data_IF_943426588834
#
_entry.id   IF_943426588834
#
_cell.length_a   1.000
_cell.length_b   1.000
_cell.length_c   1.000
_cell.angle_alpha   90.00
_cell.angle_beta   90.00
_cell.angle_gamma   90.00
#
_symmetry.space_group_name_H-M   'P 1'
#
loop_
_entity.id
_entity.type
_entity.pdbx_description
1 polymer ?
#
# COMPACT_ATOMS: atom_id res chain seq x y z
N UNK A 1 -9.21 -11.05 -21.67
CA UNK A 1 -9.05 -9.87 -22.84
C UNK A 1 -7.53 -9.63 -21.74
N UNK A 2 -6.26 -9.11 -21.92
CA UNK A 2 -4.77 -9.12 -21.39
C UNK A 2 -5.03 -7.97 -20.25
N UNK A 3 -4.74 -8.17 -18.92
CA UNK A 3 -4.50 -7.19 -17.97
C UNK A 3 -3.85 -5.98 -18.36
N UNK A 4 -3.92 -4.61 -18.21
CA UNK A 4 -3.36 -3.55 -18.58
C UNK A 4 -2.46 -3.22 -16.75
N UNK A 5 -1.19 -3.38 -16.85
CA UNK A 5 -0.53 -2.71 -16.26
C UNK A 5 -0.10 -1.69 -15.56
N UNK A 6 -0.15 -0.61 -14.75
CA UNK A 6 0.53 0.56 -14.78
C UNK A 6 1.34 0.67 -13.94
N UNK A 7 2.51 0.65 -14.72
CA UNK A 7 4.00 1.03 -13.71
C UNK A 7 4.50 2.13 -13.63
N UNK A 8 4.51 2.31 -12.31
CA UNK A 8 4.75 3.91 -11.83
C UNK A 8 6.39 3.80 -12.02
N UNK A 9 7.40 4.10 -13.40
CA UNK A 9 8.80 4.17 -13.14
C UNK A 9 9.36 5.48 -13.29
N UNK A 10 10.25 5.89 -12.04
CA UNK A 10 11.11 7.53 -12.12
C UNK A 10 12.61 6.96 -12.79
N UNK A 11 11.83 7.38 -14.16
CA UNK A 11 13.57 7.64 -14.98
C UNK A 11 14.01 8.81 -15.09
N UNK A 12 14.84 9.19 -13.89
CA UNK A 12 15.64 10.31 -13.58
C UNK A 12 14.67 11.42 -13.40
N UNK A 13 15.05 12.74 -12.82
CA UNK A 13 14.16 13.94 -12.34
C UNK A 13 13.01 14.09 -12.78
N UNK A 14 12.16 13.09 -13.78
CA UNK A 14 10.92 13.27 -14.21
C UNK A 14 10.41 12.14 -13.89
N UNK A 15 9.40 12.29 -13.30
CA UNK A 15 8.06 11.39 -13.10
C UNK A 15 7.58 11.16 -14.67
N UNK A 16 7.51 9.84 -14.96
CA UNK A 16 7.05 9.09 -16.19
C UNK A 16 5.99 8.13 -15.23
N UNK A 17 5.01 8.78 -16.11
CA UNK A 17 3.63 7.77 -15.96
C UNK A 17 3.65 7.06 -17.65
N UNK A 18 4.32 5.67 -16.75
CA UNK A 18 4.21 4.59 -18.42
C UNK A 18 3.38 3.89 -18.66
N UNK A 19 2.32 3.48 -19.39
CA UNK A 19 1.77 2.69 -19.79
C UNK A 19 2.36 1.27 -20.64
N UNK A 20 2.07 -0.24 -19.53
CA UNK A 20 2.96 -1.38 -21.10
C UNK A 20 1.34 -1.47 -21.06
N UNK A 21 1.46 -1.74 -22.28
CA UNK A 21 0.73 -2.64 -23.09
C UNK A 21 1.13 -3.15 -24.04
N UNK A 22 1.57 -4.57 -24.04
CA UNK A 22 1.92 -5.54 -24.48
C UNK A 22 3.25 -5.27 -25.42
N UNK A 23 4.13 -4.38 -24.95
CA UNK A 23 4.96 -4.28 -25.26
C UNK A 23 5.98 -2.56 -25.55
N UNK A 24 4.62 -1.96 -25.85
CA UNK A 24 4.22 -0.69 -26.35
C UNK A 24 4.40 0.48 -24.89
N UNK A 25 5.19 1.06 -23.85
CA UNK A 25 5.41 1.87 -23.06
C UNK A 25 4.51 3.21 -24.15
N UNK A 26 3.46 3.75 -23.56
CA UNK A 26 2.68 4.83 -23.54
C UNK A 26 2.76 6.09 -22.49
N UNK A 27 3.10 7.48 -23.01
CA UNK A 27 2.88 8.05 -21.51
C UNK A 27 1.59 8.57 -21.11
N UNK A 28 1.20 7.97 -19.99
CA UNK A 28 0.02 8.64 -19.81
C UNK A 28 -0.15 10.07 -19.61
N UNK A 29 -1.07 10.99 -20.36
CA UNK A 29 -1.37 11.96 -19.56
C UNK A 29 -2.23 12.46 -18.54
N UNK A 30 -1.15 13.13 -17.53
CA UNK A 30 -1.99 13.28 -16.37
C UNK A 30 -3.18 13.93 -16.52
N UNK A 31 -4.34 13.74 -15.39
CA UNK A 31 -5.67 14.53 -15.35
C UNK A 31 -5.12 15.74 -14.52
N UNK A 32 -5.37 16.71 -15.14
CA UNK A 32 -5.00 18.06 -14.34
C UNK A 32 -6.49 18.22 -13.02
N UNK A 33 -5.03 17.78 -12.04
CA UNK A 33 -5.71 18.29 -11.00
C UNK A 33 -6.17 19.79 -10.83
N UNK A 34 -7.60 19.80 -9.67
CA UNK A 34 -8.23 20.96 -9.77
C UNK A 34 -8.34 21.70 -8.20
N UNK A 35 -7.97 23.14 -8.15
CA UNK A 35 -7.87 23.44 -6.95
C UNK A 35 -8.81 23.59 -6.03
N UNK A 36 -9.89 22.65 -5.96
CA UNK A 36 -10.92 22.68 -5.25
C UNK A 36 -10.21 20.96 -4.90
N UNK A 37 -9.48 20.14 -5.49
CA UNK A 37 -9.08 18.97 -5.30
C UNK A 37 -8.17 18.96 -4.31
N UNK A 38 -7.09 20.34 -3.89
CA UNK A 38 -6.21 20.43 -2.84
C UNK A 38 -6.13 19.72 -1.59
N UNK A 39 -7.57 20.26 -1.01
CA UNK A 39 -7.81 19.80 0.45
C UNK A 39 -7.96 18.64 0.76
N UNK A 40 -8.80 18.13 -0.47
CA UNK A 40 -8.80 16.29 -0.18
C UNK A 40 -7.69 15.19 -0.35
N UNK A 41 -6.63 15.76 -1.38
CA UNK A 41 -5.57 15.75 -1.82
C UNK A 41 -4.54 15.57 -0.40
N UNK A 42 -4.62 16.64 -0.01
CA UNK A 42 -3.79 16.63 1.99
C UNK A 42 -4.19 15.83 2.58
N UNK A 43 -5.56 15.90 2.72
CA UNK A 43 -6.14 14.83 3.68
C UNK A 43 -5.71 13.45 3.80
N UNK A 44 -5.93 13.10 2.53
CA UNK A 44 -5.71 11.60 1.85
C UNK A 44 -4.38 11.32 2.24
N UNK A 45 -3.17 11.77 1.77
CA UNK A 45 -2.18 11.81 1.98
C UNK A 45 -1.49 11.87 3.05
N UNK A 46 -2.05 12.93 4.10
CA UNK A 46 -1.48 12.16 5.52
C UNK A 46 -2.25 11.73 6.52
N UNK A 47 -3.37 10.74 5.91
CA UNK A 47 -4.34 9.35 6.06
C UNK A 47 -3.10 8.54 6.07
N UNK A 48 -2.89 7.92 4.59
CA UNK A 48 -1.68 7.17 4.56
C UNK A 48 -0.10 7.36 4.90
N UNK A 49 0.13 8.38 5.39
CA UNK A 49 1.85 8.87 6.09
C UNK A 49 1.10 7.88 7.72
N UNK A 50 -0.29 7.84 8.23
CA UNK A 50 -0.43 8.47 9.43
C UNK A 50 -0.64 6.60 9.38
N UNK A 51 -1.44 5.76 8.47
CA UNK A 51 -1.34 4.68 8.45
C UNK A 51 -0.06 3.83 8.22
N UNK A 52 0.94 4.22 8.09
CA UNK A 52 2.45 3.90 7.90
C UNK A 52 3.12 4.17 9.59
N UNK A 53 2.33 4.83 10.32
CA UNK A 53 2.93 4.88 11.96
C UNK A 53 3.79 6.37 12.14
N UNK A 54 3.81 6.76 11.19
CA UNK A 54 4.91 8.24 11.43
C UNK A 54 4.02 9.15 11.81
N UNK A 55 4.14 10.04 13.15
CA UNK A 55 3.57 10.99 13.91
C UNK A 55 3.56 12.37 12.75
N UNK A 56 2.89 12.70 12.40
CA UNK A 56 2.62 13.98 11.67
C UNK A 56 3.05 15.21 12.37
N UNK A 57 2.26 15.70 13.58
CA UNK A 57 2.33 16.63 14.33
C UNK A 57 3.39 17.09 14.34
N UNK A 58 4.95 16.68 14.44
CA UNK A 58 6.23 16.70 14.68
C UNK A 58 7.19 17.78 13.72
N UNK A 59 6.49 17.43 12.40
CA UNK A 59 7.16 17.52 11.17
C UNK A 59 5.77 18.54 10.84
N UNK A 60 4.95 18.92 10.86
CA UNK A 60 4.00 19.99 10.32
C UNK A 60 4.06 21.19 10.99
N UNK A 61 4.28 20.98 12.68
CA UNK A 61 3.89 22.26 13.31
C UNK A 61 5.37 23.13 12.92
N UNK A 62 6.65 22.67 12.80
CA UNK A 62 7.78 22.93 11.66
C UNK A 62 7.62 23.44 10.48
N UNK A 63 6.82 22.54 9.44
CA UNK A 63 7.28 23.04 8.54
C UNK A 63 5.77 22.68 7.75
N UNK A 64 5.05 23.76 7.89
CA UNK A 64 3.48 23.31 7.34
C UNK A 64 3.32 22.65 5.63
N UNK A 65 4.42 23.47 4.69
CA UNK A 65 4.13 23.07 3.59
C UNK A 65 4.58 21.56 2.96
N UNK A 66 5.15 20.66 4.05
CA UNK A 66 5.14 19.37 4.24
C UNK A 66 6.78 19.28 4.12
N UNK A 67 7.82 20.16 3.74
CA UNK A 67 9.15 19.58 3.43
C UNK A 67 9.70 18.50 4.48
N UNK A 68 9.48 19.02 5.50
CA UNK A 68 10.22 18.26 6.71
C UNK A 68 9.67 16.98 6.96
N UNK A 69 8.02 16.67 6.66
CA UNK A 69 7.32 15.78 6.59
C UNK A 69 7.72 14.94 5.52
N UNK A 70 8.04 15.03 4.15
CA UNK A 70 8.51 14.44 3.30
C UNK A 70 10.15 13.85 3.42
N UNK A 71 10.77 14.60 4.05
CA UNK A 71 12.25 14.40 4.43
C UNK A 71 12.25 12.91 5.83
N UNK A 72 11.54 13.56 6.51
CA UNK A 72 11.25 12.49 7.68
C UNK A 72 10.52 10.91 6.42
N UNK A 73 9.74 11.40 6.44
CA UNK A 73 9.13 10.10 5.50
C UNK A 73 10.46 8.88 4.20
N UNK A 74 10.82 10.20 3.86
CA UNK A 74 11.55 9.34 2.62
C UNK A 74 13.04 9.24 3.38
N UNK A 75 14.37 9.60 4.05
CA UNK A 75 15.32 9.40 4.52
C UNK A 75 15.21 8.99 6.32
N UNK A 76 14.11 9.35 7.18
CA UNK A 76 14.31 8.93 8.45
C UNK A 76 13.37 7.47 8.46
N UNK A 77 11.96 7.46 7.71
CA UNK A 77 11.17 6.20 7.83
C UNK A 77 12.03 5.01 6.67
N UNK A 78 12.41 5.78 6.13
CA UNK A 78 13.01 4.86 4.83
C UNK A 78 12.83 4.32 3.56
N UNK A 79 11.22 5.18 3.47
CA UNK A 79 10.29 5.17 2.45
C UNK A 79 10.84 5.33 1.19
N UNK A 80 10.71 4.73 0.58
CA UNK A 80 11.49 4.83 -1.02
C UNK A 80 10.27 5.89 -1.97
N UNK A 81 10.88 7.28 -2.50
CA UNK A 81 10.33 8.03 -3.22
C UNK A 81 8.73 7.42 -3.90
N UNK A 82 9.22 6.43 -4.55
CA UNK A 82 8.07 5.15 -5.27
C UNK A 82 7.33 4.78 -4.52
N UNK A 83 7.04 4.83 -3.21
CA UNK A 83 6.58 4.31 -2.33
C UNK A 83 5.00 4.89 -2.11
N UNK A 84 4.16 3.89 -1.93
CA UNK A 84 2.63 4.51 -1.17
C UNK A 84 3.04 5.49 -0.54
N UNK A 85 3.33 5.55 0.68
CA UNK A 85 4.06 6.30 1.66
C UNK A 85 4.44 7.58 1.24
N UNK A 86 5.88 7.40 0.53
CA UNK A 86 6.67 8.61 -0.34
C UNK A 86 5.88 9.25 -1.34
N UNK A 87 4.79 9.02 -2.02
CA UNK A 87 4.15 9.21 -3.35
C UNK A 87 3.21 10.42 -2.41
N UNK A 88 2.54 9.64 -1.14
CA UNK A 88 1.87 10.60 -0.28
C UNK A 88 2.45 11.69 0.30
N UNK A 89 3.78 11.69 0.43
CA UNK A 89 3.98 12.63 1.09
C UNK A 89 4.62 13.87 0.28
N UNK A 90 4.95 13.33 -1.06
CA UNK A 90 5.32 14.25 -2.39
C UNK A 90 4.07 15.12 -2.23
N UNK A 91 2.90 14.12 -2.49
CA UNK A 91 1.21 14.70 -2.97
C UNK A 91 1.30 15.84 -2.26
N UNK A 92 1.42 15.64 -0.72
CA UNK A 92 1.04 16.66 0.06
C UNK A 92 2.18 17.88 0.43
N UNK A 93 3.04 17.83 -0.02
CA UNK A 93 4.30 18.73 0.20
C UNK A 93 3.74 19.58 -1.10
N UNK A 94 3.43 19.17 -2.38
CA UNK A 94 2.83 19.88 -3.93
C UNK A 94 1.73 20.41 -3.40
N UNK A 95 0.60 19.81 -3.00
CA UNK A 95 -0.19 20.33 -2.73
C UNK A 95 -0.78 21.70 -1.66
N UNK A 96 0.42 21.40 -0.86
CA UNK A 96 0.25 22.50 0.18
C UNK A 96 1.41 23.83 -0.52
N UNK A 97 2.69 23.10 -1.14
CA UNK A 97 3.04 24.80 -2.14
C UNK A 97 2.18 25.46 -3.47
N UNK A 98 1.19 24.43 -3.94
CA UNK A 98 0.21 24.92 -4.84
C UNK A 98 -0.85 26.15 -4.41
N UNK A 99 -0.97 25.74 -3.11
CA UNK A 99 -2.01 26.32 -2.11
C UNK A 99 -1.57 27.78 -1.63
N UNK A 100 -0.18 27.41 -1.06
CA UNK A 100 0.93 29.55 -0.85
C UNK A 100 0.89 29.91 -1.98
N UNK A 101 1.47 29.07 -3.13
CA UNK A 101 1.50 30.32 -4.32
C UNK A 101 0.12 30.94 -4.52
N UNK A 102 -1.13 29.87 -4.56
CA UNK A 102 -2.24 30.82 -5.14
C UNK A 102 -2.58 31.98 -4.32
N UNK A 103 -2.36 31.97 -2.75
CA UNK A 103 -2.53 33.03 -1.76
C UNK A 103 -1.45 34.16 -2.10
N UNK A 104 -0.15 34.22 -2.64
CA UNK A 104 0.50 35.06 -3.01
C UNK A 104 0.43 35.43 -4.81
N UNK A 105 -0.39 34.92 -5.25
CA UNK A 105 -0.65 35.69 -7.03
C UNK A 105 0.26 34.82 -7.67
N UNK A 106 0.94 33.94 -7.03
CA UNK A 106 2.38 33.44 -7.97
C UNK A 106 2.05 32.09 -8.86
N UNK A 107 1.16 32.78 -10.31
CA UNK A 107 0.02 31.67 -10.84
C UNK A 107 1.35 30.44 -11.83
N UNK A 108 2.15 31.36 -12.30
CA UNK A 108 2.98 30.39 -13.13
C UNK A 108 3.46 29.01 -12.43
N UNK A 109 4.11 28.95 -10.98
CA UNK A 109 4.58 28.33 -10.11
C UNK A 109 3.21 27.00 -9.45
N UNK A 110 2.20 28.12 -9.23
CA UNK A 110 1.03 27.18 -8.99
C UNK A 110 0.44 26.56 -10.27
N UNK A 111 1.00 26.72 -11.39
CA UNK A 111 0.22 25.59 -12.40
C UNK A 111 1.70 24.58 -12.62
N UNK A 112 2.79 24.95 -12.96
CA UNK A 112 3.78 24.23 -12.97
C UNK A 112 3.67 22.94 -11.53
N UNK A 113 3.58 23.39 -10.63
CA UNK A 113 3.57 22.23 -9.68
C UNK A 113 1.80 21.75 -9.63
N UNK A 114 1.02 22.01 -10.13
CA UNK A 114 -0.52 21.56 -10.42
C UNK A 114 -0.03 20.20 -11.66
N UNK A 115 0.97 21.00 -12.25
CA UNK A 115 1.36 19.27 -13.49
C UNK A 115 2.05 18.47 -12.73
N UNK A 116 2.34 18.58 -11.95
CA UNK A 116 3.40 17.58 -11.14
C UNK A 116 2.48 16.87 -10.81
N UNK A 117 1.70 17.39 -9.95
CA UNK A 117 0.62 16.98 -8.41
C UNK A 117 -0.05 15.96 -9.20
N UNK A 118 -0.81 16.42 -10.64
CA UNK A 118 -1.15 15.52 -11.06
C UNK A 118 -0.48 13.56 -11.80
N UNK A 119 1.09 13.74 -11.72
CA UNK A 119 1.36 12.83 -12.41
C UNK A 119 1.29 12.09 -10.88
N UNK A 120 2.04 12.87 -9.76
CA UNK A 120 1.79 12.10 -8.75
C UNK A 120 0.84 11.52 -8.31
N UNK A 121 -0.26 12.00 -8.26
CA UNK A 121 -1.81 11.57 -7.92
C UNK A 121 -2.29 10.40 -8.94
N UNK A 122 -1.76 10.25 -10.39
CA UNK A 122 -1.48 9.28 -11.14
C UNK A 122 -1.50 8.30 -10.66
N UNK A 123 0.18 7.93 -10.46
CA UNK A 123 0.75 6.70 -10.22
C UNK A 123 0.23 6.25 -8.31
N UNK A 124 -0.04 7.29 -7.94
CA UNK A 124 -0.71 7.03 -6.40
C UNK A 124 -2.03 6.44 -6.27
N UNK A 125 -2.78 6.74 -7.12
CA UNK A 125 -4.02 6.08 -7.08
C UNK A 125 -4.23 4.47 -8.39
N UNK A 126 -3.01 4.59 -8.98
CA UNK A 126 -2.69 3.43 -9.24
C UNK A 126 -2.28 2.07 -8.66
N UNK A 127 -0.91 2.68 -7.81
CA UNK A 127 -0.46 1.91 -6.52
C UNK A 127 -1.60 1.14 -5.87
N UNK A 128 -2.63 2.24 -5.40
CA UNK A 128 -3.74 1.76 -4.52
C UNK A 128 -4.02 0.98 -4.98
N UNK A 129 -4.89 1.10 -6.68
CA UNK A 129 -5.48 -0.06 -7.11
C UNK A 129 -4.77 -1.37 -7.22
N UNK A 130 -3.72 -1.75 -7.10
CA UNK A 130 -3.20 -2.45 -7.64
C UNK A 130 -3.16 -3.00 -5.99
N UNK A 131 -2.71 -2.46 -5.33
CA UNK A 131 -2.68 -3.29 -3.42
C UNK A 131 -4.41 -3.96 -3.53
N UNK A 132 -5.20 -3.41 -3.86
CA UNK A 132 -6.62 -3.90 -3.44
C UNK A 132 -7.19 -4.79 -4.53
N UNK A 133 -6.70 -4.58 -5.47
CA UNK A 133 -6.46 -5.97 -6.63
C UNK A 133 -6.23 -6.63 -5.96
N UNK A 134 -4.50 -7.10 -5.76
CA UNK A 134 -3.86 -7.79 -4.94
C UNK A 134 -4.76 -8.03 -3.80
N UNK A 135 -4.91 -7.25 -2.81
CA UNK A 135 -5.33 -7.60 -1.64
C UNK A 135 -7.08 -8.71 -2.54
N UNK A 136 -7.79 -8.48 -3.10
CA UNK A 136 -9.04 -9.02 -3.32
C UNK A 136 -8.65 -10.66 -3.91
N UNK A 137 -7.22 -10.24 -4.72
CA UNK A 137 -7.19 -11.79 -5.45
C UNK A 137 -6.56 -12.46 -4.37
N UNK A 138 -6.22 -11.98 -3.55
CA UNK A 138 -5.13 -13.11 -2.25
C UNK A 138 -6.60 -13.38 -1.03
N UNK A 139 -7.84 -12.65 -1.03
CA UNK A 139 -9.05 -12.85 -0.48
C UNK A 139 -9.75 -13.63 -1.27
N UNK A 140 -9.62 -13.69 -2.78
CA UNK A 140 -10.60 -15.08 -3.96
C UNK A 140 -9.43 -16.31 -3.80
N UNK A 141 -8.05 -16.36 -3.81
CA UNK A 141 -7.55 -17.62 -3.12
C UNK A 141 -7.28 -18.24 -1.89
N UNK A 142 -8.05 -17.29 -1.21
CA UNK A 142 -8.05 -18.01 0.36
C UNK A 142 -9.54 -18.76 0.91
N UNK A 143 -10.78 -17.91 -0.41
CA UNK A 143 -12.29 -18.62 0.15
C UNK A 143 -12.44 -19.90 -0.01
N UNK A 144 -11.33 -20.68 -0.28
CA UNK A 144 -11.41 -21.95 -0.96
C UNK A 144 -10.80 -23.10 -0.30
N UNK A 145 -9.59 -22.14 0.79
CA UNK A 145 -8.66 -23.09 1.34
C UNK A 145 -8.58 -22.99 3.00
N UNK A 146 -9.77 -23.53 3.41
CA UNK A 146 -9.21 -23.60 5.47
C UNK A 146 -8.48 -23.71 5.72
N UNK A 147 -7.99 -22.74 6.88
CA UNK A 147 -6.67 -22.44 7.38
C UNK A 147 -5.89 -23.41 7.79
N UNK A 148 -4.62 -23.75 7.59
CA UNK A 148 -4.35 -25.08 7.91
C UNK A 148 -4.18 -25.17 9.74
N UNK A 149 -4.20 -24.23 10.41
CA UNK A 149 -4.82 -24.12 11.73
C UNK A 149 -6.58 -24.93 12.00
N UNK A 150 -7.82 -24.10 10.77
CA UNK A 150 -8.74 -25.33 11.09
C UNK A 150 -8.73 -26.45 10.98
N UNK A 151 -7.59 -26.64 9.26
CA UNK A 151 -7.35 -27.97 8.88
C UNK A 151 -6.98 -28.72 10.19
N UNK A 152 -5.86 -28.45 10.95
CA UNK A 152 -5.75 -29.17 12.24
C UNK A 152 -6.52 -29.22 13.25
N UNK A 153 -7.69 -28.39 13.36
CA UNK A 153 -8.50 -28.45 14.48
C UNK A 153 -9.51 -29.63 13.90
N UNK A 154 -10.07 -29.38 13.24
CA UNK A 154 -11.52 -30.60 12.40
C UNK A 154 -10.63 -31.87 12.09
N UNK A 155 -9.64 -32.04 11.85
CA UNK A 155 -8.53 -33.55 11.80
C UNK A 155 -8.56 -33.80 13.22
N UNK A 156 -7.97 -32.82 14.52
CA UNK A 156 -8.03 -33.54 15.99
C UNK A 156 -9.01 -33.90 16.69
N UNK A 157 -10.53 -33.14 15.93
CA UNK A 157 -11.98 -33.17 16.47
C UNK A 157 -12.00 -34.63 16.04
N UNK A 158 -11.92 -35.07 14.42
CA UNK A 158 -12.28 -36.03 14.10
C UNK A 158 -11.32 -37.85 14.79
N UNK A 159 -10.54 -37.40 15.09
CA UNK A 159 -9.63 -38.46 15.46
C UNK A 159 -9.85 -38.95 17.45
N UNK A 160 -10.61 -37.59 17.91
CA UNK A 160 -10.62 -37.99 19.08
C UNK A 160 -12.37 -38.64 18.48
N UNK A 161 -12.82 -38.09 18.41
CA UNK A 161 -14.23 -38.98 17.66
C UNK A 161 -14.07 -40.44 17.18
N UNK A 162 -13.06 -40.62 16.72
CA UNK A 162 -12.86 -42.01 16.47
C UNK A 162 -11.70 -42.93 17.61
N UNK A 163 -11.75 -42.08 18.37
CA UNK A 163 -11.74 -43.51 19.67
C UNK A 163 -10.09 -43.00 19.46
N UNK A 164 -8.97 -42.38 18.79
CA UNK A 164 -7.46 -42.87 18.85
C UNK A 164 -6.74 -41.92 20.01
N UNK A 165 -5.78 -42.72 20.28
CA UNK A 165 -4.98 -41.91 21.53
C UNK A 165 -4.08 -40.58 20.94
N UNK A 166 -4.45 -39.74 21.68
CA UNK A 166 -3.99 -38.63 21.58
C UNK A 166 -2.31 -38.29 21.54
N UNK A 167 -1.50 -39.17 21.97
CA UNK A 167 -0.04 -39.41 22.51
C UNK A 167 0.61 -39.40 20.74
N UNK A 168 -0.31 -39.98 19.92
CA UNK A 168 0.58 -40.16 18.20
C UNK A 168 0.03 -39.37 17.47
N UNK A 169 -1.26 -38.16 17.98
CA UNK A 169 -2.23 -37.69 16.65
C UNK A 169 -1.13 -36.29 16.09
N UNK A 170 -0.46 -35.51 16.77
CA UNK A 170 0.09 -34.72 16.76
C UNK A 170 1.26 -35.04 15.15
N UNK A 171 2.07 -36.12 15.45
CA UNK A 171 2.56 -36.53 14.46
C UNK A 171 2.01 -36.98 13.13
N UNK A 172 0.83 -37.45 13.04
CA UNK A 172 -0.16 -37.77 12.04
C UNK A 172 -0.99 -36.73 11.68
N UNK A 173 -1.43 -35.75 12.22
CA UNK A 173 -1.96 -34.45 11.31
C UNK A 173 -0.62 -33.09 10.47
N UNK A 174 0.57 -33.87 11.60
CA UNK A 174 1.69 -32.89 11.06
C UNK A 174 1.87 -33.48 9.66
N UNK A 175 2.19 -34.77 9.58
CA UNK A 175 2.31 -35.44 8.21
C UNK A 175 1.31 -34.88 7.19
N UNK A 176 -0.19 -35.38 7.61
CA UNK A 176 -1.39 -35.40 6.74
C UNK A 176 -0.93 -33.50 5.64
N UNK A 177 -1.05 -32.92 6.88
CA UNK A 177 -1.04 -31.34 6.12
C UNK A 177 0.37 -30.52 6.07
N UNK A 178 1.39 -31.05 6.26
CA UNK A 178 2.58 -30.65 5.52
C UNK A 178 3.48 -29.61 6.47
N UNK A 179 3.10 -29.82 8.07
CA UNK A 179 3.50 -28.98 8.85
C UNK A 179 4.09 -29.70 10.02
N UNK A 180 5.03 -28.82 11.06
CA UNK A 180 5.82 -29.77 11.83
C UNK A 180 4.91 -30.06 13.19
N UNK A 181 5.04 -31.07 13.74
CA UNK A 181 4.40 -31.55 15.29
C UNK A 181 4.47 -30.74 16.12
N UNK A 182 5.48 -29.79 16.37
CA UNK A 182 5.40 -28.77 17.17
C UNK A 182 4.07 -27.50 16.96
N UNK A 183 3.94 -27.22 15.77
CA UNK A 183 2.76 -26.13 14.80
C UNK A 183 1.81 -26.82 15.31
N UNK A 184 1.91 -28.29 15.01
CA UNK A 184 0.09 -28.84 15.53
C UNK A 184 -0.36 -28.68 16.93
N UNK A 185 0.99 -29.32 17.94
CA UNK A 185 0.96 -28.86 19.23
C UNK A 185 0.81 -27.46 19.93
N UNK A 186 0.91 -26.59 19.41
CA UNK A 186 0.67 -25.33 19.73
C UNK A 186 -0.33 -24.69 19.16
N UNK A 187 -1.22 -25.18 18.10
CA UNK A 187 -2.55 -24.64 17.54
C UNK A 187 -3.58 -25.73 18.76
N UNK A 188 -3.03 -26.76 19.22
CA UNK A 188 -3.75 -27.29 19.97
C UNK A 188 -4.25 -27.10 21.26
N UNK A 189 -2.46 -26.25 21.41
CA UNK A 189 -3.11 -25.89 23.26
C UNK A 189 -3.65 -24.81 23.31
N UNK A 190 -3.68 -23.67 22.09
CA UNK A 190 -4.49 -22.64 22.10
C UNK A 190 -5.90 -22.61 21.50
N UNK A 191 -6.47 -23.87 21.48
CA UNK A 191 -7.89 -24.09 20.67
C UNK A 191 -8.54 -24.86 22.23
#
# INVERSE_FOLDING_TARGET
>A
MKKTEIRGRQLTKRLVTLHENGGETSELKAPRVSLRQLSALKKEALEVIRAAGIELEIYLDKSPHGSMLRDAVINLHQHPDDSITGLAARIYEHAAHVQSYREVAAFDQALDLMAELGRLVTIFDAYQKASTDASKAGKKGRAGKTSKSDQIKQLAAKYIQDGREQRFMAGTIAVKIGVTPHYVRQVLKEA
#
